data_IF_722221002959
#
_entry.id   IF_722221002959
#
_cell.length_a   1.000
_cell.length_b   1.000
_cell.length_c   1.000
_cell.angle_alpha   90.00
_cell.angle_beta   90.00
_cell.angle_gamma   90.00
#
_symmetry.space_group_name_H-M   'P 1'
#
loop_
_entity.id
_entity.type
_entity.pdbx_description
1 polymer ?
#
# COMPACT_ATOMS: atom_id res chain seq x y z
N UNK A 1 9.10 30.25 21.07
CA UNK A 1 8.61 30.05 19.78
C UNK A 1 9.44 29.39 18.84
N UNK A 2 8.32 28.10 18.87
CA UNK A 2 8.86 27.04 17.55
C UNK A 2 8.01 27.03 16.69
N UNK A 3 8.44 27.22 14.96
CA UNK A 3 8.13 27.60 14.17
C UNK A 3 7.81 26.41 13.73
N UNK A 4 6.54 25.47 13.83
CA UNK A 4 5.93 24.87 13.06
C UNK A 4 6.07 24.14 11.26
N UNK A 5 7.29 23.62 11.19
CA UNK A 5 8.02 23.13 10.17
C UNK A 5 7.57 21.97 9.58
N UNK A 6 6.51 21.34 9.97
CA UNK A 6 5.87 20.33 9.23
C UNK A 6 4.40 19.85 8.95
N UNK A 7 3.91 20.67 8.74
CA UNK A 7 2.54 20.98 8.28
C UNK A 7 3.32 21.05 6.51
N UNK A 8 3.86 20.21 5.85
CA UNK A 8 3.00 19.34 4.76
C UNK A 8 1.57 19.42 4.33
N UNK A 9 1.09 20.50 3.91
CA UNK A 9 -0.44 20.69 3.66
C UNK A 9 -0.35 19.40 2.25
N UNK A 10 -1.65 18.43 2.82
CA UNK A 10 -2.11 17.76 2.30
C UNK A 10 -3.04 17.83 1.02
N UNK A 11 -2.29 17.78 -0.17
CA UNK A 11 -2.33 18.54 -1.30
C UNK A 11 -3.06 17.42 -1.58
N UNK A 12 -4.22 17.62 -2.56
CA UNK A 12 -5.34 16.74 -3.69
C UNK A 12 -5.06 17.03 -4.94
N UNK A 13 -4.82 15.98 -5.09
CA UNK A 13 -4.55 16.11 -7.09
C UNK A 13 -6.20 17.04 -7.99
N UNK A 14 -5.86 17.51 -8.79
CA UNK A 14 -7.03 17.90 -9.15
C UNK A 14 -7.55 16.77 -10.99
N UNK A 15 -8.51 17.21 -11.05
CA UNK A 15 -9.19 16.17 -11.91
C UNK A 15 -8.31 16.29 -13.36
N UNK A 16 -7.27 17.20 -13.40
CA UNK A 16 -6.38 17.51 -14.77
C UNK A 16 -5.49 16.67 -14.18
N UNK A 17 -4.60 16.64 -13.26
CA UNK A 17 -3.51 15.68 -12.58
C UNK A 17 -4.02 14.27 -12.64
N UNK A 18 -5.14 14.08 -12.23
CA UNK A 18 -5.52 12.91 -12.13
C UNK A 18 -5.36 12.15 -13.44
N UNK A 19 -6.05 13.27 -14.76
CA UNK A 19 -6.40 12.84 -16.16
C UNK A 19 -4.83 12.52 -17.12
N UNK A 20 -3.99 13.44 -16.40
CA UNK A 20 -2.86 12.97 -16.66
C UNK A 20 -2.01 11.97 -16.33
N UNK A 21 -1.93 11.36 -15.10
CA UNK A 21 -1.39 10.64 -14.48
C UNK A 21 -1.64 9.04 -14.72
N UNK A 22 -3.62 9.29 -14.84
CA UNK A 22 -4.11 7.52 -14.95
C UNK A 22 -5.62 8.14 -16.07
N UNK A 23 -5.21 8.29 -17.26
CA UNK A 23 -6.33 8.88 -17.80
C UNK A 23 -7.90 7.96 -18.28
N UNK A 24 -7.30 6.52 -17.70
CA UNK A 24 -8.72 5.74 -17.50
C UNK A 24 -9.59 5.70 -16.77
N UNK A 25 -9.07 6.95 -15.47
CA UNK A 25 -9.65 6.79 -14.66
C UNK A 25 -11.17 8.11 -15.05
N UNK A 26 -11.03 8.43 -16.34
CA UNK A 26 -12.52 9.00 -17.31
C UNK A 26 -12.44 8.61 -18.37
N UNK A 27 -12.58 7.24 -18.31
CA UNK A 27 -13.08 6.02 -19.70
C UNK A 27 -14.74 6.23 -19.24
N UNK A 28 -15.55 6.49 -20.08
CA UNK A 28 -17.46 6.39 -19.29
C UNK A 28 -18.01 5.22 -20.49
N UNK A 29 -17.25 4.46 -21.20
CA UNK A 29 -17.53 2.94 -21.19
C UNK A 29 -16.52 2.20 -21.06
N UNK A 30 -17.16 0.98 -21.18
CA UNK A 30 -16.55 -0.27 -21.11
C UNK A 30 -15.71 -0.88 -22.49
N UNK A 31 -14.27 -1.47 -22.72
CA UNK A 31 -14.33 -2.32 -23.41
C UNK A 31 -15.13 -3.32 -24.36
N UNK A 32 -15.33 -3.00 -25.46
CA UNK A 32 -16.05 -3.93 -26.43
C UNK A 32 -16.21 -5.26 -26.20
N UNK A 33 -15.15 -5.69 -25.23
CA UNK A 33 -15.42 -7.39 -25.07
C UNK A 33 -15.58 -7.84 -23.78
N UNK A 34 -16.42 -7.10 -23.02
CA UNK A 34 -16.50 -7.29 -21.87
C UNK A 34 -17.95 -7.92 -21.96
N UNK A 35 -18.39 -8.80 -20.65
CA UNK A 35 -19.58 -9.47 -20.45
C UNK A 35 -20.56 -9.08 -20.49
N UNK A 36 -21.41 -9.54 -20.70
CA UNK A 36 -22.95 -9.17 -20.88
C UNK A 36 -23.13 -8.38 -19.28
N UNK A 37 -22.92 -9.41 -18.44
CA UNK A 37 -23.49 -9.14 -16.95
C UNK A 37 -22.33 -7.82 -16.40
N UNK A 38 -21.30 -7.37 -17.09
CA UNK A 38 -20.46 -6.19 -16.59
C UNK A 38 -20.91 -4.87 -16.49
N UNK A 39 -21.37 -4.24 -15.15
CA UNK A 39 -21.50 -3.23 -15.33
C UNK A 39 -20.47 -1.67 -14.84
N UNK A 40 -20.51 -1.09 -16.06
CA UNK A 40 -19.61 -0.09 -15.94
C UNK A 40 -19.36 0.51 -14.72
N UNK A 41 -18.17 0.66 -14.09
CA UNK A 41 -18.65 1.65 -13.09
C UNK A 41 -18.01 3.29 -13.78
N UNK A 42 -18.05 3.69 -13.83
CA UNK A 42 -16.97 5.18 -14.26
C UNK A 42 -16.28 5.67 -13.11
N UNK A 43 -15.13 5.56 -12.95
CA UNK A 43 -13.86 5.83 -11.66
C UNK A 43 -14.10 7.23 -11.39
N UNK A 44 -13.91 7.88 -12.47
CA UNK A 44 -14.44 10.14 -12.11
C UNK A 44 -15.71 9.64 -11.11
N UNK A 45 -16.73 8.58 -11.69
CA UNK A 45 -17.65 9.01 -10.36
C UNK A 45 -17.60 8.57 -8.73
N UNK A 46 -16.72 7.72 -8.81
CA UNK A 46 -16.53 7.01 -7.67
C UNK A 46 -15.71 8.48 -7.09
N UNK A 47 -14.49 9.20 -7.70
CA UNK A 47 -13.70 10.24 -6.79
C UNK A 47 -15.14 11.15 -6.48
N UNK A 48 -15.40 11.84 -7.26
CA UNK A 48 -16.72 12.60 -6.91
C UNK A 48 -17.42 12.33 -6.00
N UNK A 49 -17.82 10.96 -5.38
CA UNK A 49 -18.76 10.76 -4.54
C UNK A 49 -17.57 10.46 -3.20
N UNK A 50 -16.27 10.37 -3.39
CA UNK A 50 -15.25 10.23 -2.68
C UNK A 50 -15.08 11.06 -1.93
N UNK A 51 -14.90 12.54 -2.87
CA UNK A 51 -15.02 14.32 -2.29
C UNK A 51 -16.27 14.66 -1.23
N UNK A 52 -17.28 14.09 -1.84
CA UNK A 52 -18.28 14.15 -0.80
C UNK A 52 -18.34 13.53 0.60
N UNK A 53 -17.69 12.80 0.72
CA UNK A 53 -17.33 11.95 2.00
C UNK A 53 -16.06 12.78 2.65
N UNK A 54 -15.38 13.29 2.37
CA UNK A 54 -14.28 14.11 2.74
C UNK A 54 -12.96 13.14 2.19
N UNK A 55 -12.88 12.67 1.46
CA UNK A 55 -11.51 11.86 1.14
C UNK A 55 -11.09 12.52 -0.02
N UNK A 56 -10.10 13.23 -0.51
CA UNK A 56 -9.37 13.50 -1.83
C UNK A 56 -8.39 12.63 -2.48
N UNK A 57 -7.87 12.42 -3.85
CA UNK A 57 -6.96 11.87 -4.24
C UNK A 57 -5.56 12.46 -3.73
N UNK A 58 -4.40 11.59 -3.63
CA UNK A 58 -3.33 12.31 -3.58
C UNK A 58 -2.37 11.05 -4.43
N UNK A 59 -2.61 10.08 -4.49
CA UNK A 59 -1.74 9.78 -5.60
C UNK A 59 -2.41 8.98 -6.75
N UNK A 60 -2.43 8.96 -8.22
CA UNK A 60 -3.04 8.08 -9.49
C UNK A 60 -1.64 7.61 -10.13
N UNK A 61 -2.17 6.56 -10.20
CA UNK A 61 -1.49 5.52 -11.16
C UNK A 61 -1.59 4.92 -12.30
N UNK A 62 -1.54 4.52 -13.33
CA UNK A 62 -2.24 3.92 -14.27
C UNK A 62 -1.00 2.71 -14.89
N UNK A 63 -1.61 1.56 -15.04
CA UNK A 63 -0.27 0.23 -15.88
C UNK A 63 -0.35 0.98 -17.22
N UNK A 64 0.95 0.65 -17.86
CA UNK A 64 1.24 0.94 -19.69
C UNK A 64 0.53 -0.62 -20.03
N UNK A 65 -0.11 0.08 -21.39
CA UNK A 65 -1.21 -0.60 -22.07
C UNK A 65 0.11 -1.26 -23.43
N UNK A 66 0.12 -2.31 -22.79
CA UNK A 66 0.86 -3.57 -24.00
C UNK A 66 0.36 -3.86 -25.17
N UNK A 67 -1.05 -3.93 -25.31
CA UNK A 67 -1.55 -4.04 -26.50
C UNK A 67 -2.78 -2.76 -26.75
N UNK A 68 -2.74 -2.59 -28.15
CA UNK A 68 -3.55 -1.74 -28.71
C UNK A 68 -5.39 -1.23 -28.10
N UNK A 69 -5.51 -3.12 -28.22
CA UNK A 69 -7.19 -3.46 -27.47
C UNK A 69 -7.25 -3.10 -25.85
N UNK A 70 -6.11 -2.72 -25.42
CA UNK A 70 -6.46 -2.65 -23.88
C UNK A 70 -6.41 -1.50 -23.72
N UNK A 71 -5.57 -0.09 -24.62
CA UNK A 71 -5.66 1.00 -24.75
C UNK A 71 -6.83 1.85 -24.59
N UNK A 72 -6.94 2.75 -23.25
CA UNK A 72 -8.21 3.10 -23.09
C UNK A 72 -8.96 2.48 -21.71
N UNK A 73 -8.70 0.95 -21.70
CA UNK A 73 -9.27 0.33 -20.49
C UNK A 73 -8.21 -0.25 -19.20
N UNK A 74 -6.94 0.18 -19.44
CA UNK A 74 -6.46 0.31 -18.66
C UNK A 74 -6.40 -0.11 -17.08
N UNK A 75 -5.95 -1.14 -16.10
CA UNK A 75 -5.81 -0.99 -14.33
C UNK A 75 -5.24 0.28 -13.73
N UNK A 76 -6.13 0.52 -13.40
CA UNK A 76 -5.85 2.07 -12.63
C UNK A 76 -5.61 1.71 -10.81
N UNK A 77 -5.00 2.56 -10.52
CA UNK A 77 -4.95 2.89 -8.82
C UNK A 77 -4.98 4.13 -8.23
N UNK A 78 -6.13 4.77 -8.01
CA UNK A 78 -6.13 5.99 -6.75
C UNK A 78 -5.92 5.90 -5.46
N UNK A 79 -5.20 6.73 -4.77
CA UNK A 79 -4.84 6.63 -3.16
C UNK A 79 -5.70 7.79 -2.71
N UNK A 80 -6.69 7.40 -1.61
CA UNK A 80 -7.23 8.59 -1.41
C UNK A 80 -7.20 8.87 0.27
N UNK A 81 -6.91 10.05 0.61
CA UNK A 81 -6.89 10.98 2.05
C UNK A 81 -8.21 11.45 2.53
N UNK A 82 -7.88 11.59 3.36
CA UNK A 82 -8.55 12.70 4.42
C UNK A 82 -8.49 12.86 5.36
N UNK A 83 -8.34 14.60 5.64
CA UNK A 83 -7.47 14.90 6.40
C UNK A 83 -8.21 14.91 8.43
N UNK A 84 -9.23 14.69 8.22
CA UNK A 84 -9.81 14.71 9.44
C UNK A 84 -10.02 13.15 10.41
N UNK A 85 -9.08 12.37 8.96
CA UNK A 85 -9.02 10.55 9.77
C UNK A 85 -7.72 10.89 9.86
N UNK A 86 -7.05 10.74 11.17
CA UNK A 86 -5.72 10.70 11.66
C UNK A 86 -5.86 9.50 12.77
N UNK A 87 -4.85 9.12 12.75
CA UNK A 87 -4.14 8.14 13.98
C UNK A 87 -2.79 8.50 14.66
N UNK A 88 -2.91 8.50 16.00
CA UNK A 88 -1.35 9.20 16.26
C UNK A 88 -1.41 8.05 17.36
N UNK A 89 -0.04 7.67 16.54
CA UNK A 89 0.85 6.22 17.17
C UNK A 89 0.89 6.96 18.58
N UNK A 90 1.46 5.87 19.53
CA UNK A 90 1.65 5.84 21.15
C UNK A 90 3.10 6.91 21.55
N UNK A 91 3.66 7.15 20.31
CA UNK A 91 5.23 7.64 20.39
C UNK A 91 5.16 9.51 19.08
N UNK A 92 4.32 9.93 19.36
CA UNK A 92 3.83 11.02 18.37
C UNK A 92 3.91 10.76 16.47
N UNK A 93 4.40 9.05 16.50
CA UNK A 93 4.23 9.03 15.25
C UNK A 93 2.60 9.07 14.19
N UNK A 94 2.67 10.36 13.83
CA UNK A 94 1.44 10.41 13.06
C UNK A 94 1.09 9.43 11.93
N UNK A 95 0.08 8.73 11.90
CA UNK A 95 -0.11 7.61 10.65
C UNK A 95 -1.49 8.69 10.17
N UNK A 96 -1.47 8.29 9.15
CA UNK A 96 -2.66 8.60 7.80
C UNK A 96 -3.44 7.34 6.95
N UNK A 97 -4.86 6.96 7.42
CA UNK A 97 -5.02 6.41 6.59
C UNK A 97 -5.47 6.66 5.30
N UNK A 98 -4.93 5.63 4.40
CA UNK A 98 -5.76 5.67 2.98
C UNK A 98 -6.58 4.40 2.72
N UNK A 99 -6.91 5.01 1.53
CA UNK A 99 -7.87 4.35 0.76
C UNK A 99 -7.42 3.93 -0.62
N UNK A 100 -7.33 2.56 -1.22
CA UNK A 100 -6.36 2.74 -2.29
C UNK A 100 -8.00 1.85 -3.14
N UNK A 101 -8.21 2.92 -4.20
CA UNK A 101 -8.98 1.79 -5.46
C UNK A 101 -8.27 1.65 -6.50
N UNK A 102 -8.58 0.13 -6.67
CA UNK A 102 -8.13 -0.37 -7.76
C UNK A 102 -8.97 -0.97 -8.57
N UNK A 103 -9.29 -0.29 -10.04
CA UNK A 103 -10.00 -0.78 -11.40
C UNK A 103 -9.34 -0.71 -12.76
N UNK A 104 -10.47 -1.65 -13.40
CA UNK A 104 -9.99 -1.42 -15.06
C UNK A 104 -11.43 -1.53 -15.51
N UNK A 105 -11.58 -0.82 -16.78
CA UNK A 105 -12.50 -0.88 -18.12
C UNK A 105 -12.63 -1.95 -19.03
N UNK A 106 -12.23 -3.31 -18.67
CA UNK A 106 -11.82 -4.31 -19.94
C UNK A 106 -12.39 -5.47 -18.76
N UNK A 107 -12.94 -5.46 -18.02
CA UNK A 107 -13.52 -6.42 -17.30
C UNK A 107 -12.23 -7.83 -16.78
N UNK A 108 -11.16 -7.31 -16.81
CA UNK A 108 -10.48 -8.03 -16.42
C UNK A 108 -9.71 -8.15 -14.72
N UNK A 109 -10.34 -7.05 -14.07
CA UNK A 109 -9.79 -6.62 -12.40
C UNK A 109 -11.23 -6.60 -11.99
N UNK A 110 -11.54 -6.96 -10.69
CA UNK A 110 -12.50 -6.26 -9.71
C UNK A 110 -12.16 -5.23 -9.59
N UNK A 111 -13.48 -4.28 -9.49
CA UNK A 111 -13.31 -2.91 -8.59
C UNK A 111 -13.07 -3.39 -6.86
N UNK A 112 -12.47 -2.46 -6.65
CA UNK A 112 -11.49 -3.11 -5.31
C UNK A 112 -10.85 -1.83 -4.37
N UNK A 113 -12.01 -1.66 -3.19
CA UNK A 113 -11.00 -1.30 -2.00
C UNK A 113 -9.98 -1.97 -1.13
N UNK A 114 -9.44 -1.04 -0.87
CA UNK A 114 -8.26 -1.84 0.67
C UNK A 114 -7.64 -0.69 1.14
N UNK A 115 -7.45 -0.90 2.53
CA UNK A 115 -6.94 -0.27 3.26
C UNK A 115 -5.41 -0.03 3.56
N UNK A 116 -4.98 1.39 3.60
CA UNK A 116 -3.38 1.21 3.65
C UNK A 116 -3.39 2.45 5.08
N UNK A 117 -1.72 2.17 5.11
CA UNK A 117 -1.65 3.71 6.11
C UNK A 117 -0.50 4.45 5.65
N UNK A 118 -0.39 5.45 5.51
CA UNK A 118 0.58 6.25 5.30
C UNK A 118 1.35 6.90 6.32
N UNK A 119 2.62 6.73 6.61
CA UNK A 119 3.61 7.33 7.76
C UNK A 119 4.19 8.57 7.00
N UNK A 120 4.22 9.75 7.46
CA UNK A 120 4.84 11.04 7.23
C UNK A 120 6.44 10.72 7.45
N UNK A 121 6.68 10.27 8.36
CA UNK A 121 8.37 9.70 8.43
C UNK A 121 8.77 9.44 7.26
N UNK A 122 8.60 8.43 6.89
CA UNK A 122 9.32 7.43 5.60
C UNK A 122 8.48 7.81 3.93
N UNK A 123 7.28 8.46 3.74
CA UNK A 123 6.54 8.95 2.67
C UNK A 123 6.26 7.54 1.45
N UNK A 124 6.28 6.34 2.51
CA UNK A 124 5.65 4.96 2.17
C UNK A 124 4.94 4.76 2.77
N UNK A 125 4.13 4.07 1.45
CA UNK A 125 2.42 3.97 1.58
C UNK A 125 2.35 2.48 2.29
N UNK A 126 2.28 2.19 3.23
CA UNK A 126 1.75 0.69 3.96
C UNK A 126 0.33 0.37 3.38
N UNK A 127 0.42 -0.82 2.37
CA UNK A 127 -0.79 -1.36 2.41
C UNK A 127 -0.82 -3.10 3.39
N UNK A 128 -2.00 -2.65 4.40
CA UNK A 128 -1.90 -3.26 5.02
C UNK A 128 -3.16 -4.43 4.83
N UNK A 129 -3.34 -5.55 4.83
CA UNK A 129 -3.86 -6.68 4.62
C UNK A 129 -3.82 -7.49 6.13
N UNK A 130 -4.08 -7.13 6.84
CA UNK A 130 -4.87 -7.80 8.28
C UNK A 130 -5.86 -8.75 7.29
N UNK A 131 -6.15 -10.70 7.59
CA UNK A 131 -7.07 -11.25 7.33
C UNK A 131 -8.60 -10.27 7.77
N UNK A 132 -8.34 -9.44 8.72
CA UNK A 132 -9.26 -8.69 9.16
C UNK A 132 -9.90 -8.11 8.61
N UNK A 133 -8.66 -7.29 7.50
CA UNK A 133 -9.37 -5.83 6.68
C UNK A 133 -9.54 -6.59 5.21
N UNK A 134 -10.95 -7.46 4.86
CA UNK A 134 -11.30 -7.69 4.00
C UNK A 134 -10.47 -6.83 2.34
N UNK A 135 -10.52 -6.87 1.90
CA UNK A 135 -10.39 -6.26 0.50
C UNK A 135 -11.98 -6.40 0.26
N UNK A 136 -12.48 -4.56 0.07
CA UNK A 136 -13.74 -4.40 -0.57
C UNK A 136 -14.06 -5.08 -1.95
N UNK A 137 -14.20 -5.99 -2.39
CA UNK A 137 -14.56 -6.16 -3.17
C UNK A 137 -15.75 -5.86 -3.72
N UNK A 138 -16.38 -4.53 -4.67
CA UNK A 138 -17.37 -4.66 -5.13
C UNK A 138 -17.40 -5.26 -6.57
N UNK A 139 -18.25 -6.00 -6.64
CA UNK A 139 -18.68 -6.37 -8.12
C UNK A 139 -19.29 -5.97 -8.95
N UNK A 140 -18.78 -5.62 -10.36
CA UNK A 140 -19.37 -4.81 -10.86
C UNK A 140 -20.98 -5.00 -11.36
N UNK A 141 -21.57 -5.52 -10.20
CA UNK A 141 -22.99 -5.49 -10.50
C UNK A 141 -23.92 -4.21 -9.39
N UNK A 142 -24.03 -3.43 -9.75
CA UNK A 142 -24.20 -2.28 -9.13
C UNK A 142 -23.54 -1.50 -7.99
N UNK A 143 -23.18 -0.40 -8.22
CA UNK A 143 -22.48 0.67 -7.56
C UNK A 143 -23.40 1.76 -7.63
N UNK A 144 -23.70 1.69 -5.69
CA UNK A 144 -24.65 2.96 -5.36
C UNK A 144 -23.78 3.85 -4.88
N UNK A 145 -24.09 5.15 -4.42
CA UNK A 145 -23.40 5.96 -3.69
C UNK A 145 -23.72 5.96 -2.10
N UNK A 146 -24.90 4.75 -2.03
CA UNK A 146 -25.20 4.58 -0.10
C UNK A 146 -23.98 3.28 -0.38
N UNK A 147 -24.31 2.30 -0.85
CA UNK A 147 -23.23 1.20 -0.67
C UNK A 147 -21.74 1.52 -0.98
N UNK A 148 -21.24 2.51 -1.67
CA UNK A 148 -19.92 2.95 -0.95
C UNK A 148 -19.97 4.06 0.43
N UNK A 149 -20.93 5.00 0.42
CA UNK A 149 -20.87 5.19 2.05
C UNK A 149 -20.69 4.18 3.02
N UNK A 150 -21.12 3.45 2.86
CA UNK A 150 -21.22 2.35 4.07
C UNK A 150 -20.01 1.59 4.29
N UNK A 151 -19.66 1.06 2.89
CA UNK A 151 -18.31 0.61 2.91
C UNK A 151 -17.24 1.16 3.53
N UNK A 152 -17.00 2.59 2.87
CA UNK A 152 -16.02 3.38 3.73
C UNK A 152 -16.16 3.85 5.06
N UNK A 153 -17.36 3.32 5.50
CA UNK A 153 -17.35 4.16 7.16
C UNK A 153 -17.30 2.72 7.83
N UNK A 154 -17.25 1.34 7.29
CA UNK A 154 -16.95 -0.01 8.05
C UNK A 154 -14.92 -0.06 7.64
N UNK A 155 -14.76 0.15 6.87
CA UNK A 155 -13.25 0.85 6.45
C UNK A 155 -12.89 1.50 7.53
N UNK A 156 -13.10 2.54 8.44
CA UNK A 156 -12.49 3.40 8.70
C UNK A 156 -13.00 2.87 10.42
N UNK A 157 -14.48 2.95 10.51
CA UNK A 157 -14.49 1.81 12.22
C UNK A 157 -13.07 0.76 12.25
N UNK A 158 -12.78 0.24 11.47
CA UNK A 158 -11.72 -1.17 11.16
C UNK A 158 -10.59 -0.42 11.53
N UNK A 159 -9.92 0.70 10.98
CA UNK A 159 -8.72 1.54 11.45
C UNK A 159 -8.29 1.23 12.73
N UNK A 160 -8.72 1.39 13.87
CA UNK A 160 -8.77 1.43 15.19
C UNK A 160 -7.54 0.17 15.49
N UNK A 161 -8.05 -0.64 15.12
CA UNK A 161 -7.61 -2.49 15.14
C UNK A 161 -6.36 -2.36 14.30
N UNK A 162 -5.57 -1.52 13.47
CA UNK A 162 -4.72 -2.06 13.00
C UNK A 162 -3.34 -0.95 14.10
N UNK A 163 -3.95 0.22 14.63
CA UNK A 163 -2.85 0.61 15.42
C UNK A 163 -2.95 -0.08 16.49
N UNK A 164 -3.64 -1.56 17.00
CA UNK A 164 -3.48 -1.85 17.65
C UNK A 164 -2.70 -2.87 17.61
N UNK A 165 -2.57 -3.20 16.62
CA UNK A 165 -1.36 -4.16 15.54
C UNK A 165 -0.20 -3.67 15.67
N UNK A 166 0.14 -2.68 15.65
CA UNK A 166 1.18 -1.28 15.11
C UNK A 166 1.64 -1.30 16.78
N UNK A 167 0.97 -1.09 17.72
CA UNK A 167 0.93 -1.00 19.12
C UNK A 167 2.03 -2.22 19.43
N UNK A 168 1.06 -3.00 19.34
CA UNK A 168 1.45 -4.93 19.46
C UNK A 168 3.21 -4.82 19.17
N UNK A 169 3.11 -4.84 17.78
CA UNK A 169 4.41 -5.03 17.23
C UNK A 169 5.82 -4.12 17.79
N UNK A 170 5.26 -2.68 18.14
CA UNK A 170 6.19 -1.76 19.20
C UNK A 170 6.57 -2.44 20.20
N UNK A 171 5.77 -3.33 21.15
CA UNK A 171 6.15 -3.59 22.34
C UNK A 171 6.88 -5.31 22.11
N UNK A 172 7.73 -5.37 20.81
CA UNK A 172 8.28 -6.75 21.08
C UNK A 172 9.62 -6.39 20.49
N UNK A 173 10.49 -6.31 21.53
CA UNK A 173 12.04 -5.82 20.82
C UNK A 173 12.56 -6.97 20.33
N UNK A 174 13.62 -7.01 18.95
CA UNK A 174 14.04 -8.04 18.52
C UNK A 174 15.53 -8.13 18.41
N UNK A 175 15.99 -9.39 18.73
CA UNK A 175 17.53 -8.94 18.75
C UNK A 175 18.20 -8.86 16.93
N UNK A 176 19.38 -9.09 16.72
CA UNK A 176 19.94 -8.89 15.96
C UNK A 176 19.80 -10.07 14.97
N UNK A 177 19.80 -11.04 15.81
CA UNK A 177 19.24 -12.15 14.97
C UNK A 177 18.07 -12.67 14.12
N UNK A 178 17.00 -12.07 14.97
CA UNK A 178 15.74 -12.40 14.60
C UNK A 178 15.39 -10.88 13.43
N UNK A 179 16.33 -9.92 13.75
CA UNK A 179 15.91 -8.82 12.47
C UNK A 179 16.34 -9.25 11.62
N UNK A 180 17.84 -10.25 10.77
CA UNK A 180 18.43 -10.72 10.05
C UNK A 180 17.61 -11.30 9.32
N UNK A 181 16.76 -12.22 10.35
CA UNK A 181 15.89 -13.75 10.01
C UNK A 181 14.55 -13.26 9.50
N UNK A 182 13.89 -12.02 10.24
CA UNK A 182 12.86 -11.39 9.35
C UNK A 182 13.63 -10.70 7.62
N UNK A 183 14.46 -9.38 7.68
CA UNK A 183 15.04 -9.47 6.28
C UNK A 183 15.32 -10.45 5.46
N UNK A 184 15.72 -11.58 5.83
CA UNK A 184 16.00 -12.96 4.98
C UNK A 184 14.55 -13.75 4.37
N UNK A 185 13.40 -13.48 5.66
CA UNK A 185 12.44 -13.97 4.96
C UNK A 185 11.51 -13.31 4.02
N UNK A 186 11.67 -12.05 4.30
CA UNK A 186 10.94 -10.58 3.60
C UNK A 186 11.56 -10.27 2.19
N UNK A 187 12.56 -11.15 2.09
CA UNK A 187 13.53 -10.87 0.49
C UNK A 187 12.78 -12.45 -0.26
N UNK A 188 11.96 -13.41 0.17
CA UNK A 188 11.44 -14.19 -0.59
C UNK A 188 10.23 -13.53 -1.30
N UNK A 189 9.44 -12.40 -1.00
CA UNK A 189 8.78 -11.47 -1.69
C UNK A 189 9.31 -10.94 -3.37
N UNK A 190 10.71 -10.93 -3.17
CA UNK A 190 11.47 -9.90 -4.79
C UNK A 190 12.02 -11.10 -5.09
N UNK A 191 12.75 -11.89 -4.68
CA UNK A 191 13.42 -13.16 -5.17
C UNK A 191 13.18 -14.24 -5.40
N UNK A 192 13.07 -15.35 -6.33
CA UNK A 192 12.62 -16.66 -6.53
C UNK A 192 13.80 -17.36 -5.59
N UNK A 193 13.29 -19.17 -4.82
CA UNK A 193 14.01 -19.54 -4.42
C UNK A 193 15.39 -19.90 -5.04
N UNK A 194 15.58 -19.91 -5.90
CA UNK A 194 16.61 -20.26 -6.91
C UNK A 194 17.67 -18.93 -7.00
N UNK A 195 17.08 -17.68 -7.26
CA UNK A 195 17.56 -16.38 -7.08
C UNK A 195 18.70 -15.99 -5.74
N UNK A 196 17.84 -16.47 -4.79
CA UNK A 196 18.17 -16.63 -3.20
C UNK A 196 19.70 -17.40 -3.13
N UNK A 197 19.71 -18.80 -3.36
CA UNK A 197 20.62 -19.67 -3.54
C UNK A 197 21.70 -19.13 -3.90
N UNK A 198 22.03 -17.92 -5.08
CA UNK A 198 22.93 -17.52 -5.73
C UNK A 198 23.10 -16.14 -5.32
N UNK A 199 22.25 -15.84 -5.02
CA UNK A 199 22.12 -14.01 -4.15
C UNK A 199 23.20 -14.35 -2.76
N UNK A 200 24.53 -13.39 -2.77
CA UNK A 200 24.37 -12.61 -1.73
C UNK A 200 24.71 -11.64 -1.19
N UNK A 201 23.26 -11.78 -0.40
CA UNK A 201 22.77 -9.97 0.14
C UNK A 201 23.31 -10.02 1.64
N UNK A 202 23.87 -9.31 1.77
CA UNK A 202 24.34 -8.00 2.40
C UNK A 202 22.50 -7.82 3.51
N UNK A 203 22.46 -8.99 4.61
CA UNK A 203 21.49 -8.29 5.45
C UNK A 203 21.41 -7.43 6.33
N UNK A 204 22.56 -7.03 6.76
CA UNK A 204 23.05 -5.61 7.78
C UNK A 204 22.39 -4.02 7.02
N UNK A 205 22.39 -4.15 5.49
CA UNK A 205 22.52 -3.09 4.60
C UNK A 205 20.45 -3.34 4.83
N UNK A 206 19.79 -3.89 4.89
CA UNK A 206 18.30 -4.07 4.44
C UNK A 206 18.01 -3.51 5.82
N UNK A 207 18.33 -4.28 7.15
CA UNK A 207 18.24 -3.60 8.36
C UNK A 207 18.36 -2.27 9.05
N UNK A 208 19.41 -2.05 8.44
CA UNK A 208 19.94 -0.71 8.80
C UNK A 208 19.36 0.55 8.49
N UNK A 209 18.69 1.05 9.53
CA UNK A 209 18.09 2.64 9.11
C UNK A 209 18.07 3.61 8.11
N UNK A 210 17.84 4.29 7.49
CA UNK A 210 18.60 5.60 6.80
C UNK A 210 17.78 7.03 7.84
N UNK A 211 16.88 6.49 8.34
CA UNK A 211 16.28 7.77 9.20
C UNK A 211 17.00 7.81 10.99
N UNK A 212 16.98 8.97 11.75
CA UNK A 212 16.56 8.72 13.09
C UNK A 212 15.12 8.14 13.64
N UNK A 213 14.10 8.42 12.95
CA UNK A 213 13.03 8.17 13.59
C UNK A 213 13.07 6.57 13.15
N UNK A 214 13.69 5.99 12.47
CA UNK A 214 13.70 4.63 12.54
C UNK A 214 14.70 3.84 13.18
N UNK A 215 15.16 4.67 13.72
CA UNK A 215 16.28 3.64 14.72
C UNK A 215 15.55 2.88 15.96
N UNK A 216 15.44 2.00 15.83
CA UNK A 216 14.71 1.14 16.85
C UNK A 216 14.86 -0.43 16.56
N UNK A 217 14.75 -1.13 17.82
CA UNK A 217 14.66 -2.62 17.54
C UNK A 217 13.43 -3.23 17.63
N UNK A 218 12.51 -2.30 17.89
CA UNK A 218 10.92 -2.97 18.12
C UNK A 218 11.30 -3.55 16.50
N UNK A 219 9.69 -4.29 17.14
CA UNK A 219 9.28 -4.90 15.34
C UNK A 219 8.89 -4.14 14.50
N UNK A 220 8.47 -3.30 15.04
CA UNK A 220 7.51 -1.90 13.92
C UNK A 220 8.77 -1.60 13.41
N UNK A 221 9.39 -0.88 14.03
CA UNK A 221 10.73 0.05 13.50
C UNK A 221 11.29 -0.69 12.52
N UNK A 222 11.85 -2.41 12.77
CA UNK A 222 12.68 -2.76 11.71
C UNK A 222 12.06 -3.24 10.71
N UNK A 223 10.49 -3.65 10.75
CA UNK A 223 9.60 -3.80 9.74
C UNK A 223 9.63 -2.62 8.84
N UNK A 224 9.24 -1.49 9.23
CA UNK A 224 9.18 -0.01 8.15
C UNK A 224 10.53 -0.14 7.63
N UNK A 225 11.66 -0.02 7.89
CA UNK A 225 13.31 0.09 7.37
C UNK A 225 13.22 -1.32 6.81
N UNK A 226 12.67 -2.78 6.76
CA UNK A 226 12.79 -3.64 5.70
C UNK A 226 11.81 -3.01 4.75
N UNK A 227 10.62 -2.90 5.06
CA UNK A 227 9.68 -2.68 3.96
C UNK A 227 9.99 -1.32 3.40
N UNK A 228 10.93 -0.40 3.27
CA UNK A 228 11.37 1.00 2.32
C UNK A 228 12.58 0.10 1.67
N UNK A 229 13.45 -0.53 2.35
CA UNK A 229 14.34 -1.34 1.24
C UNK A 229 14.01 -2.28 0.34
N UNK A 230 12.75 -2.85 0.85
CA UNK A 230 12.41 -3.81 -0.23
C UNK A 230 11.78 -3.50 -1.41
N UNK A 231 11.23 -2.23 -1.23
CA UNK A 231 10.33 -1.89 -2.08
C UNK A 231 11.03 -0.73 -2.72
N UNK A 232 11.90 0.32 -2.37
CA UNK A 232 12.76 1.34 -2.84
C UNK A 232 13.67 0.69 -4.02
N UNK A 233 14.60 -0.80 -3.31
CA UNK A 233 15.35 -1.46 -4.02
C UNK A 233 16.48 -0.79 -3.53
N UNK A 234 16.91 -0.37 -2.46
CA UNK A 234 17.93 0.60 -1.78
C UNK A 234 19.12 -0.59 -0.99
N UNK A 235 19.49 -1.24 -1.78
CA UNK A 235 19.83 -2.41 -1.29
C UNK A 235 21.26 -3.32 -2.47
N UNK A 236 22.56 -3.80 -2.57
CA UNK A 236 23.01 -4.14 -3.94
C UNK A 236 23.08 -5.87 -2.85
N UNK A 237 23.23 -6.56 -4.02
CA UNK A 237 24.04 -7.64 -4.20
C UNK A 237 24.31 -8.27 -5.08
N UNK A 238 25.53 -9.64 -5.26
CA UNK A 238 26.39 -10.41 -5.62
C UNK A 238 25.54 -11.67 -6.49
N UNK A 239 25.17 -11.97 -7.43
CA UNK A 239 24.96 -12.94 -8.52
C UNK A 239 25.75 -13.24 -9.27
N UNK A 240 26.40 -14.45 -8.89
CA UNK A 240 27.70 -15.13 -8.75
C UNK A 240 29.10 -13.71 -8.74
N UNK A 241 29.93 -13.64 -9.80
CA UNK A 241 30.82 -12.19 -9.60
C UNK A 241 30.37 -10.76 -9.62
N UNK A 242 29.14 -10.73 -10.37
CA UNK A 242 28.42 -9.22 -10.59
C UNK A 242 27.63 -8.99 -9.14
N UNK A 243 28.21 -7.44 -8.79
CA UNK A 243 27.37 -7.03 -8.43
C UNK A 243 25.98 -6.01 -8.87
N UNK A 244 25.26 -6.33 -8.48
CA UNK A 244 24.17 -5.48 -8.69
C UNK A 244 23.55 -4.98 -7.78
N UNK A 245 22.62 -3.63 -8.11
CA UNK A 245 21.85 -3.16 -7.19
C UNK A 245 20.22 -3.29 -7.80
N UNK A 246 19.03 -3.80 -6.68
CA UNK A 246 17.98 -4.00 -6.29
C UNK A 246 17.18 -2.72 -7.33
N UNK A 247 16.27 -3.07 -7.62
CA UNK A 247 15.39 -1.94 -8.75
C UNK A 247 14.55 -1.59 -7.90
N UNK A 248 13.97 -0.16 -7.80
CA UNK A 248 12.67 0.00 -7.20
C UNK A 248 10.89 -0.95 -7.84
N UNK A 249 10.34 -1.11 -6.75
CA UNK A 249 8.94 -1.69 -7.41
C UNK A 249 8.13 -1.15 -7.49
N UNK A 250 7.94 -0.37 -9.06
CA UNK A 250 7.68 0.46 -10.30
C UNK A 250 6.03 -0.27 -10.32
N UNK A 251 5.73 -1.32 -9.81
CA UNK A 251 4.48 -1.85 -10.16
C UNK A 251 3.65 -1.76 -9.08
N UNK A 252 2.63 -0.99 -9.38
CA UNK A 252 1.49 -0.89 -8.08
C UNK A 252 1.08 -2.05 -7.44
N UNK A 253 0.73 -2.98 -8.18
CA UNK A 253 0.32 -4.40 -7.95
C UNK A 253 1.28 -5.10 -7.42
N UNK A 254 2.13 -5.44 -8.24
CA UNK A 254 3.55 -5.86 -7.13
C UNK A 254 3.79 -5.12 -5.72
N UNK A 255 3.73 -3.70 -6.06
CA UNK A 255 3.66 -3.16 -4.32
C UNK A 255 2.92 -3.77 -3.41
N UNK A 256 1.64 -3.47 -3.94
CA UNK A 256 0.82 -3.95 -2.68
C UNK A 256 0.61 -5.29 -2.37
N UNK A 257 1.22 -6.62 -3.63
CA UNK A 257 1.35 -7.56 -3.01
C UNK A 257 2.71 -8.31 -1.95
N UNK A 258 3.51 -7.19 -2.22
CA UNK A 258 4.56 -7.15 -1.60
C UNK A 258 4.63 -6.84 0.05
N UNK A 259 3.83 -5.76 -0.01
CA UNK A 259 3.23 -4.85 1.66
C UNK A 259 2.87 -5.60 2.07
N UNK A 260 1.43 -6.30 1.34
CA UNK A 260 0.45 -7.85 2.11
C UNK A 260 1.46 -8.73 2.91
N UNK A 261 2.34 -9.13 1.45
CA UNK A 261 3.28 -10.42 2.11
C UNK A 261 4.10 -9.98 3.41
N UNK A 262 4.79 -9.00 3.47
CA UNK A 262 5.67 -8.15 4.84
C UNK A 262 5.07 -8.07 5.79
N UNK A 263 3.49 -7.23 5.55
CA UNK A 263 2.86 -7.09 6.51
C UNK A 263 2.55 -8.26 7.50
N UNK A 264 1.88 -9.43 6.94
CA UNK A 264 1.92 -10.72 7.34
C UNK A 264 2.66 -11.79 7.86
N UNK A 265 4.30 -11.08 7.57
CA UNK A 265 4.71 -11.72 7.95
C UNK A 265 5.42 -11.31 9.29
N UNK A 266 5.53 -9.72 9.68
CA UNK A 266 5.81 -9.41 10.69
C UNK A 266 4.48 -9.47 11.73
N UNK A 267 3.27 -10.00 11.46
CA UNK A 267 1.93 -9.77 11.92
C UNK A 267 2.16 -11.21 12.54
N UNK A 268 3.25 -12.42 12.20
CA UNK A 268 3.44 -13.65 12.77
C UNK A 268 4.30 -14.01 13.79
N UNK A 269 5.39 -12.44 14.00
CA UNK A 269 6.07 -12.56 15.14
C UNK A 269 5.08 -12.09 16.48
N UNK A 270 3.47 -11.37 16.44
CA UNK A 270 3.05 -10.76 17.29
C UNK A 270 2.38 -12.12 17.83
N UNK A 271 2.81 -12.38 19.37
CA UNK A 271 1.98 -13.57 20.00
C UNK A 271 0.55 -13.51 20.00
N UNK A 272 0.12 -14.35 19.73
CA UNK A 272 -1.51 -14.50 19.83
C UNK A 272 -1.81 -14.64 20.89
N UNK A 273 -2.36 -13.92 21.50
CA UNK A 273 -3.40 -13.89 22.66
C UNK A 273 -3.86 -15.15 22.88
N UNK A 274 -3.56 -15.86 23.62
CA UNK A 274 -4.51 -17.24 23.98
C UNK A 274 -5.94 -16.80 24.28
N UNK A 275 -7.27 -16.71 23.60
CA UNK A 275 -8.02 -16.52 23.66
C UNK A 275 -8.21 -17.18 25.46
N UNK A 276 -8.28 -16.86 26.53
CA UNK A 276 -9.00 -16.65 27.91
C UNK A 276 -10.49 -17.23 28.15
#
# INVERSE_FOLDING_TARGET
MFTDQNSKELQFLSNEQIKEAAPTVFTEKPAANVSKHYTHIPTVQVVDDMKKLGWGVVDAQQVKARKNTTKGFQKHLLTFRNPEVVINGADGDTVFPQILLTNSHDGKNAFTFTAGLFRLVCSNGLVIADEKFNDVKMRHMGYTFEDLQVQIKEMVEQLPLTVDSMNKMKAIELDIKQMKALAQKSLTTRFTKDQLKVAKINLDEIINPVRDEDKGNDLWSVFNVIQEKIITGDFSYLSGARSRKAREVKNFKQDMDINKKLFAMANELVPQEIAS
#
